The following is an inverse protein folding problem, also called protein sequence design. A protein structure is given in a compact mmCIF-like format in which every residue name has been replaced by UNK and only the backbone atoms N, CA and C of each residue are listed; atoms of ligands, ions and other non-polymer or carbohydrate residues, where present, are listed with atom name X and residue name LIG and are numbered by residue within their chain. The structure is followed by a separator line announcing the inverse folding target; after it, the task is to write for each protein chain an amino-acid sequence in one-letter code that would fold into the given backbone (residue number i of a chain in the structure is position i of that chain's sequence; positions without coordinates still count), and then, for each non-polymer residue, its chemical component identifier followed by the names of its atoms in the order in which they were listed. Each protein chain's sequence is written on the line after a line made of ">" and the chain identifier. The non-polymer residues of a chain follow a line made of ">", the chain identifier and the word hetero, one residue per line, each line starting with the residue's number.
data_IF_529661380744
#
_entry.id   IF_529661380744
#
_cell.length_a   1.000
_cell.length_b   1.000
_cell.length_c   1.000
_cell.angle_alpha   90.00
_cell.angle_beta   90.00
_cell.angle_gamma   90.00
#
_symmetry.space_group_name_H-M   'P 1'
#
loop_
_entity.id
_entity.type
_entity.pdbx_description
1 polymer ?
#
# COMPACT_ATOMS: atom_id res chain seq x y z
N UNK A 1 -4.94 29.75 -2.98
CA UNK A 1 -6.07 28.83 -3.72
C UNK A 1 -6.00 28.21 -4.76
N UNK A 2 -4.14 27.82 -5.65
CA UNK A 2 -4.15 26.75 -6.63
C UNK A 2 -4.12 25.32 -5.68
N UNK A 3 -3.47 25.27 -4.02
CA UNK A 3 -3.84 23.70 -3.66
C UNK A 3 -5.56 23.61 -3.63
N UNK A 4 -6.36 24.01 -3.82
CA UNK A 4 -7.59 23.78 -3.50
C UNK A 4 -8.26 23.51 -4.53
N UNK A 5 -7.81 24.37 -6.07
CA UNK A 5 -8.22 23.85 -6.94
C UNK A 5 -7.13 22.16 -7.60
N UNK A 6 -5.88 22.47 -7.57
CA UNK A 6 -5.30 21.11 -7.48
C UNK A 6 -5.97 19.63 -6.70
N UNK A 7 -5.95 19.86 -5.61
CA UNK A 7 -6.77 18.85 -4.74
C UNK A 7 -8.41 18.92 -5.56
N UNK A 8 -9.19 19.66 -5.84
CA UNK A 8 -10.71 19.29 -6.71
C UNK A 8 -10.86 18.89 -7.48
N UNK A 9 -9.50 18.69 -8.61
CA UNK A 9 -9.04 17.76 -9.90
C UNK A 9 -8.63 16.59 -9.78
N UNK A 10 -7.50 16.57 -8.94
CA UNK A 10 -7.57 14.98 -8.67
C UNK A 10 -8.80 14.47 -7.59
N UNK A 11 -9.59 14.88 -7.10
CA UNK A 11 -10.27 14.41 -5.27
C UNK A 11 -11.42 12.77 -5.86
N UNK A 12 -10.89 12.51 -7.25
CA UNK A 12 -11.93 10.90 -7.12
C UNK A 12 -11.35 9.98 -6.23
N UNK A 13 -10.22 10.02 -5.53
CA UNK A 13 -10.51 8.51 -4.46
C UNK A 13 -11.23 9.48 -2.96
N UNK A 14 -11.22 10.53 -3.22
CA UNK A 14 -11.23 11.44 -2.16
C UNK A 14 -12.70 11.18 -1.65
N UNK A 15 -13.53 10.66 -3.06
CA UNK A 15 -15.06 10.51 -2.67
C UNK A 15 -15.65 8.90 -2.31
N UNK A 16 -16.96 8.99 -1.73
CA UNK A 16 -17.47 7.62 -2.12
C UNK A 16 -17.03 6.96 -2.97
N UNK A 17 -17.09 5.35 -2.44
CA UNK A 17 -16.58 4.20 -3.46
C UNK A 17 -17.01 4.60 -5.07
N UNK A 18 -18.50 4.77 -4.80
CA UNK A 18 -19.50 4.02 -5.71
C UNK A 18 -19.00 5.37 -6.80
N UNK A 19 -18.99 6.91 -6.83
CA UNK A 19 -18.45 7.63 -7.28
C UNK A 19 -16.78 7.64 -7.58
N UNK A 20 -15.87 7.48 -7.05
CA UNK A 20 -14.51 6.69 -7.32
C UNK A 20 -14.63 6.12 -8.47
N UNK A 21 -15.13 4.88 -8.32
CA UNK A 21 -14.75 3.48 -9.37
C UNK A 21 -15.20 4.09 -10.40
N UNK A 22 -16.70 5.26 -10.39
CA UNK A 22 -16.65 5.65 -11.80
C UNK A 22 -15.96 6.27 -12.59
N UNK A 23 -15.24 7.25 -11.66
CA UNK A 23 -14.82 8.24 -12.40
C UNK A 23 -12.93 7.08 -12.73
N UNK A 24 -12.79 6.25 -11.71
CA UNK A 24 -11.61 5.49 -11.94
C UNK A 24 -11.72 4.47 -13.38
N UNK A 25 -12.75 4.14 -13.73
CA UNK A 25 -13.21 3.36 -14.70
C UNK A 25 -13.52 4.18 -16.19
N UNK A 26 -13.81 5.69 -15.90
CA UNK A 26 -14.11 6.41 -17.41
C UNK A 26 -12.19 6.72 -17.83
N UNK A 27 -11.44 7.26 -16.64
CA UNK A 27 -10.09 7.50 -17.05
C UNK A 27 -9.39 6.24 -17.67
N UNK A 28 -9.76 5.14 -16.89
CA UNK A 28 -9.21 4.24 -17.68
C UNK A 28 -9.53 3.58 -18.61
N UNK A 29 -10.71 3.43 -19.23
CA UNK A 29 -11.10 3.67 -20.59
C UNK A 29 -10.64 4.59 -21.67
N UNK A 30 -10.37 5.88 -20.95
CA UNK A 30 -9.51 6.89 -21.93
C UNK A 30 -7.66 6.57 -22.24
N UNK A 31 -7.52 6.22 -20.85
CA UNK A 31 -5.69 5.51 -21.32
C UNK A 31 -6.42 4.40 -22.37
N UNK A 32 -7.28 3.84 -22.05
CA UNK A 32 -6.92 2.68 -23.48
C UNK A 32 -7.38 2.72 -25.03
N UNK A 33 -8.08 3.76 -25.09
CA UNK A 33 -8.34 4.47 -26.45
C UNK A 33 -6.75 5.19 -26.96
N UNK A 34 -5.92 5.62 -25.66
CA UNK A 34 -4.77 6.33 -26.28
C UNK A 34 -4.24 5.10 -26.79
N UNK A 35 -4.41 4.01 -25.74
CA UNK A 35 -2.63 3.35 -25.47
C UNK A 35 -3.45 2.54 -27.42
N UNK A 36 -4.64 2.15 -27.78
CA UNK A 36 -5.34 1.39 -28.66
C UNK A 36 -4.20 2.45 -30.06
N UNK A 37 -4.24 3.63 -29.90
CA UNK A 37 -4.12 4.71 -30.61
C UNK A 37 -2.09 4.34 -31.08
N UNK A 38 -1.73 4.31 -29.73
CA UNK A 38 -0.32 3.85 -29.84
C UNK A 38 -0.08 3.02 -30.64
N UNK A 39 -0.48 2.22 -30.35
CA UNK A 39 -0.46 0.49 -30.90
C UNK A 39 -0.67 0.75 -32.41
N UNK A 40 -1.92 1.44 -32.77
CA UNK A 40 -2.29 1.36 -34.11
C UNK A 40 -0.93 2.25 -35.12
N UNK A 41 -0.52 3.23 -34.39
CA UNK A 41 0.75 3.95 -34.83
C UNK A 41 1.77 3.27 -34.71
N UNK A 42 2.07 2.41 -34.24
CA UNK A 42 2.93 1.17 -34.44
C UNK A 42 4.29 1.85 -33.29
N UNK A 43 3.60 2.89 -32.00
CA UNK A 43 4.48 3.31 -30.91
C UNK A 43 4.25 2.09 -29.75
N UNK A 44 5.56 2.07 -29.18
CA UNK A 44 5.72 2.00 -27.53
C UNK A 44 4.33 2.49 -26.74
N UNK A 45 3.41 1.54 -26.81
CA UNK A 45 1.82 1.70 -25.65
C UNK A 45 3.02 2.30 -24.34
N UNK A 46 1.95 3.71 -23.99
CA UNK A 46 2.44 4.13 -22.42
C UNK A 46 1.99 3.31 -21.56
N UNK A 47 2.82 3.21 -20.13
CA UNK A 47 2.35 2.55 -19.19
C UNK A 47 0.80 2.70 -18.68
N UNK A 48 0.33 2.28 -18.27
CA UNK A 48 -0.96 1.60 -18.02
C UNK A 48 -2.21 1.53 -18.56
N UNK A 49 -1.49 2.04 -20.39
CA UNK A 49 -2.88 2.22 -21.28
C UNK A 49 -2.70 1.23 -21.75
N UNK A 50 -1.96 0.03 -22.33
CA UNK A 50 -2.59 -1.76 -22.45
C UNK A 50 -3.49 -2.06 -21.59
N UNK A 51 -4.92 -2.35 -22.58
CA UNK A 51 -6.23 -3.11 -22.03
C UNK A 51 -6.01 -4.72 -22.14
N UNK A 52 -4.68 -5.01 -22.77
CA UNK A 52 -4.39 -6.13 -22.93
C UNK A 52 -3.58 -7.09 -21.67
N UNK A 53 -3.50 -5.77 -21.01
CA UNK A 53 -2.37 -6.14 -19.68
C UNK A 53 -2.90 -5.46 -18.68
N UNK A 54 -3.99 -5.61 -18.25
CA UNK A 54 -4.68 -3.94 -17.11
C UNK A 54 -3.72 -3.88 -16.14
N UNK A 55 -3.88 -2.90 -15.61
CA UNK A 55 -2.74 -3.12 -14.39
C UNK A 55 -3.33 -1.68 -13.66
N UNK A 56 -5.04 -1.61 -13.07
CA UNK A 56 -5.69 -0.49 -12.92
C UNK A 56 -5.22 -0.55 -11.30
N UNK A 57 -5.47 -1.32 -10.88
CA UNK A 57 -5.29 -1.51 -8.86
C UNK A 57 -3.65 -0.97 -8.88
N UNK A 58 -2.75 -1.73 -9.60
CA UNK A 58 -1.48 -0.62 -9.03
C UNK A 58 -1.62 0.30 -9.88
N UNK A 59 -1.94 1.10 -10.64
CA UNK A 59 -2.36 2.43 -11.04
C UNK A 59 -3.09 3.12 -9.94
N UNK A 60 -4.02 2.66 -9.14
CA UNK A 60 -5.06 3.64 -8.86
C UNK A 60 -4.48 3.79 -7.05
N UNK A 61 -3.38 2.56 -6.12
CA UNK A 61 -2.58 2.30 -5.61
C UNK A 61 -1.72 3.37 -5.56
N UNK A 62 -0.76 3.57 -6.76
CA UNK A 62 0.63 4.46 -6.85
C UNK A 62 -0.27 5.70 -7.15
N UNK A 63 -0.96 5.86 -7.60
CA UNK A 63 -1.96 7.59 -7.76
C UNK A 63 -1.78 7.78 -6.92
N UNK A 64 -2.92 7.10 -5.78
CA UNK A 64 -3.37 7.55 -4.71
C UNK A 64 -1.91 8.01 -3.73
N UNK A 65 -1.15 7.17 -3.37
CA UNK A 65 -0.21 6.84 -2.60
C UNK A 65 0.44 8.25 -2.53
N UNK A 66 0.83 8.28 -4.23
CA UNK A 66 2.07 9.16 -4.63
C UNK A 66 1.56 10.55 -4.58
N UNK A 67 0.35 11.11 -5.40
CA UNK A 67 0.00 11.97 -5.63
C UNK A 67 -1.50 12.53 -4.58
N UNK A 68 -2.47 12.13 -4.44
CA UNK A 68 -3.68 12.22 -3.43
C UNK A 68 -3.52 12.48 -2.23
N UNK A 69 -2.84 11.38 -1.08
CA UNK A 69 -2.60 11.48 -0.11
C UNK A 69 -1.27 12.53 0.36
N UNK A 70 -0.31 12.64 -0.43
CA UNK A 70 0.13 13.85 -0.25
C UNK A 70 -0.48 15.23 -0.36
N UNK A 71 -1.02 15.42 -1.25
CA UNK A 71 -1.71 16.31 -1.48
C UNK A 71 -2.82 17.12 -0.24
N UNK A 72 -3.71 15.70 0.08
CA UNK A 72 -4.71 16.18 0.85
C UNK A 72 -4.03 15.75 2.60
N UNK A 73 -3.25 15.51 2.78
CA UNK A 73 -2.23 15.41 3.98
C UNK A 73 -1.99 16.90 4.55
N UNK A 74 -1.05 17.52 3.21
CA UNK A 74 -1.10 18.89 3.24
C UNK A 74 -2.12 19.81 3.62
N UNK A 75 -3.17 19.30 3.16
CA UNK A 75 -4.46 20.34 3.24
C UNK A 75 -4.73 20.08 4.21
N UNK A 76 -4.87 19.10 5.01
CA UNK A 76 -5.31 18.94 6.12
C UNK A 76 -4.33 19.26 7.32
N UNK A 77 -3.24 19.36 7.11
CA UNK A 77 -2.55 19.58 8.29
C UNK A 77 -2.60 21.29 8.93
N UNK A 78 -2.76 21.98 7.27
CA UNK A 78 -3.48 23.55 6.98
C UNK A 78 -4.52 23.66 7.77
N UNK A 79 -4.95 22.66 8.11
CA UNK A 79 -6.39 22.91 9.01
C UNK A 79 -7.48 23.07 7.94
N UNK A 80 -7.42 23.06 6.56
CA UNK A 80 -8.65 23.77 5.58
C UNK A 80 -9.01 22.71 4.89
N UNK A 81 -9.39 21.03 5.72
CA UNK A 81 -10.09 20.30 5.14
C UNK A 81 -11.84 20.46 6.18
N UNK A 82 -12.69 20.71 5.63
CA UNK A 82 -13.67 20.60 6.46
C UNK A 82 -14.03 19.13 6.76
N UNK A 83 -14.74 19.42 8.34
CA UNK A 83 -14.87 18.35 9.31
C UNK A 83 -15.69 18.54 10.59
N UNK A 84 -16.05 17.50 11.20
CA UNK A 84 -16.86 17.76 12.20
C UNK A 84 -16.05 17.75 13.50
N UNK A 85 -16.08 17.97 14.66
CA UNK A 85 -15.09 17.67 15.80
C UNK A 85 -16.34 16.66 16.59
N UNK A 86 -15.65 15.49 16.79
CA UNK A 86 -16.09 13.85 17.56
C UNK A 86 -15.80 14.15 19.07
N UNK A 87 -16.78 14.02 19.56
CA UNK A 87 -16.40 13.62 21.32
C UNK A 87 -15.88 12.55 21.60
N UNK A 88 -14.81 12.67 22.78
CA UNK A 88 -14.14 11.41 22.68
C UNK A 88 -14.76 10.05 23.57
N UNK A 89 -16.57 10.14 23.87
CA UNK A 89 -16.79 9.11 24.17
C UNK A 89 -16.97 7.92 22.93
N UNK A 90 -16.64 7.69 21.60
CA UNK A 90 -16.90 7.07 20.31
C UNK A 90 -16.10 6.67 20.28
N UNK A 91 -14.78 6.02 21.19
CA UNK A 91 -13.76 5.56 20.73
C UNK A 91 -13.79 4.02 21.80
N UNK A 92 -14.28 3.17 20.95
CA UNK A 92 -14.06 1.71 21.61
C UNK A 92 -12.87 1.38 21.31
N UNK A 93 -12.06 1.42 22.71
CA UNK A 93 -10.67 1.61 23.37
C UNK A 93 -10.35 0.67 23.66
N UNK A 94 -9.92 -0.15 22.78
CA UNK A 94 -9.41 -1.83 23.41
C UNK A 94 -8.17 -1.56 24.72
N UNK A 95 -8.77 -2.66 25.44
CA UNK A 95 -8.40 -2.42 26.53
C UNK A 95 -7.03 -2.73 26.44
N UNK A 96 -6.03 -1.65 26.96
CA UNK A 96 -4.31 -1.77 27.78
C UNK A 96 -4.69 -2.08 29.21
N UNK A 97 -4.08 -3.26 29.02
CA UNK A 97 -4.18 -3.49 31.02
C UNK A 97 -2.84 -3.29 31.26
N UNK A 98 -2.98 -1.98 32.46
CA UNK A 98 -2.06 -2.42 32.96
C UNK A 98 -2.69 -1.66 34.37
N UNK A 99 -3.05 -2.69 35.47
CA UNK A 99 -3.59 -1.97 36.91
C UNK A 99 -2.48 -2.26 37.54
N UNK A 100 -1.75 -0.70 37.40
CA UNK A 100 -0.96 -0.44 39.08
C UNK A 100 -1.89 -0.44 40.20
N UNK A 101 -1.09 -1.54 40.81
CA UNK A 101 -1.83 -1.54 42.38
C UNK A 101 -1.78 -0.67 43.02
N UNK A 102 -2.18 0.11 43.62
CA UNK A 102 -2.62 0.95 44.67
C UNK A 102 -3.73 0.58 45.79
N UNK A 103 -3.21 0.75 47.00
CA UNK A 103 -3.26 0.87 48.41
C UNK A 103 -3.69 -0.36 49.35
N UNK A 104 -2.94 -0.31 50.59
CA UNK A 104 -3.82 0.03 51.88
C UNK A 104 -2.13 -0.04 52.60
N UNK A 105 -2.31 1.32 53.22
CA UNK A 105 -3.50 1.92 54.37
C UNK A 105 -2.47 1.61 55.73
N UNK A 106 -1.36 2.56 56.48
CA UNK A 106 -1.16 2.87 57.98
C UNK A 106 -0.98 3.98 58.12
N UNK A 107 -2.26 4.84 59.10
CA UNK A 107 -2.00 5.74 60.06
C UNK A 107 -1.32 5.83 60.92
N UNK A 108 -0.29 6.78 61.24
CA UNK A 108 -0.05 6.71 62.70
C UNK A 108 -0.16 8.71 62.54
N UNK A 109 -0.10 9.17 63.67
CA UNK A 109 -0.58 10.33 64.16
C UNK A 109 0.55 10.80 64.98
N UNK A 110 1.25 12.02 65.03
CA UNK A 110 1.77 12.54 65.97
C UNK A 110 2.60 13.67 65.64
N UNK A 111 1.56 15.05 66.96
CA UNK A 111 1.90 16.20 67.13
C UNK A 111 3.07 16.59 67.63
N UNK A 112 3.11 17.80 66.98
CA UNK A 112 4.22 19.07 67.11
C UNK A 112 3.71 20.05 66.87
N UNK A 113 3.94 21.04 67.89
CA UNK A 113 3.48 22.90 67.21
C UNK A 113 5.06 22.71 67.36
N UNK A 114 4.58 24.40 66.55
CA UNK A 114 5.77 25.38 66.15
C UNK A 114 5.57 26.73 64.86
N UNK A 115 5.40 27.35 65.32
CA UNK A 115 4.85 29.17 64.73
C UNK A 115 6.42 29.16 63.82
N UNK A 116 5.80 29.71 62.75
CA UNK A 116 6.12 31.15 61.89
C UNK A 116 6.07 31.53 60.67
N UNK A 117 6.10 32.24 60.49
CA UNK A 117 6.15 33.68 59.09
C UNK A 117 5.05 33.20 58.34
N UNK A 118 4.53 34.20 57.92
CA UNK A 118 3.93 34.42 56.65
C UNK A 118 4.88 33.86 55.22
N UNK A 119 4.70 33.14 54.44
CA UNK A 119 4.83 33.09 52.77
C UNK A 119 3.85 32.35 52.53
N UNK A 120 2.91 33.23 51.37
CA UNK A 120 1.81 32.58 50.64
C UNK A 120 2.38 31.32 49.88
N UNK A 121 1.74 30.14 49.67
CA UNK A 121 1.80 29.48 48.86
C UNK A 121 1.32 29.78 47.22
N UNK A 122 1.80 29.59 46.33
CA UNK A 122 1.28 30.04 44.95
C UNK A 122 0.45 28.97 44.59
N UNK A 123 -0.81 29.01 44.62
CA UNK A 123 -1.85 28.76 43.59
C UNK A 123 -1.01 28.06 42.74
N UNK A 124 -0.88 26.43 43.02
CA UNK A 124 -0.75 25.81 41.43
C UNK A 124 -2.26 25.03 40.81
N UNK A 125 -2.00 26.46 39.56
CA UNK A 125 -3.10 26.22 38.81
C UNK A 125 -3.15 24.16 38.05
N UNK A 126 -4.52 23.60 38.67
CA UNK A 126 -4.20 22.20 37.72
C UNK A 126 -3.88 22.28 36.20
N UNK A 127 -2.87 22.33 35.70
CA UNK A 127 -2.66 22.18 33.98
C UNK A 127 -3.45 21.22 33.52
N UNK A 128 -5.08 21.24 33.81
CA UNK A 128 -5.95 20.50 32.29
C UNK A 128 -5.24 20.19 31.34
N UNK A 129 -4.20 19.24 31.01
CA UNK A 129 -3.83 19.22 29.29
C UNK A 129 -5.02 18.87 29.10
N UNK A 130 -5.47 19.81 28.42
CA UNK A 130 -6.79 20.16 27.41
C UNK A 130 -6.32 18.70 25.98
N UNK A 131 -6.99 17.76 26.10
CA UNK A 131 -6.87 16.67 24.83
C UNK A 131 -7.17 17.14 23.64
N UNK A 132 -6.58 17.35 22.22
CA UNK A 132 -6.72 18.05 21.24
C UNK A 132 -7.93 17.12 21.13
N UNK A 133 -9.16 17.93 20.24
CA UNK A 133 -10.33 17.19 20.18
C UNK A 133 -10.12 16.92 18.87
N UNK A 134 -10.67 15.70 18.58
CA UNK A 134 -10.53 14.69 17.42
C UNK A 134 -11.14 15.71 15.95
N UNK A 135 -11.02 15.59 15.15
CA UNK A 135 -11.98 16.68 13.84
C UNK A 135 -12.02 15.19 12.85
N UNK A 136 -13.75 14.88 12.94
CA UNK A 136 -13.89 13.87 11.64
C UNK A 136 -13.65 14.29 10.04
N UNK A 137 -13.11 14.41 9.15
CA UNK A 137 -13.29 14.38 7.76
C UNK A 137 -13.63 13.53 6.86
N UNK A 138 -14.56 13.54 6.07
CA UNK A 138 -15.33 12.19 5.28
C UNK A 138 -14.41 12.41 4.16
N UNK A 139 -13.71 13.27 3.58
CA UNK A 139 -12.64 12.92 2.22
C UNK A 139 -11.60 12.24 2.84
N UNK A 140 -11.20 12.22 4.07
CA UNK A 140 -10.19 11.13 4.50
C UNK A 140 -10.49 9.78 4.73
N UNK A 141 -11.42 9.80 5.19
CA UNK A 141 -11.87 8.70 5.53
C UNK A 141 -12.21 7.76 3.95
N UNK A 142 -12.67 9.20 3.15
CA UNK A 142 -12.97 7.80 1.98
C UNK A 142 -11.41 7.58 1.07
N UNK A 143 -11.21 8.45 1.36
CA UNK A 143 -9.52 8.37 0.79
C UNK A 143 -8.78 7.40 1.22
N UNK A 144 -8.65 7.40 2.59
CA UNK A 144 -8.32 5.35 3.23
C UNK A 144 -8.93 4.57 3.00
N UNK A 145 -10.28 4.11 2.67
CA UNK A 145 -11.15 3.38 2.60
C UNK A 145 -11.06 2.69 0.57
N UNK A 146 -11.08 3.78 -0.16
CA UNK A 146 -10.57 3.61 -1.41
C UNK A 146 -9.07 3.28 -1.86
N UNK A 147 -7.94 3.69 -0.61
CA UNK A 147 -6.63 3.48 -0.74
C UNK A 147 -6.80 1.71 -0.22
N UNK A 148 -7.42 1.43 0.62
CA UNK A 148 -7.74 0.08 0.84
C UNK A 148 -8.26 -1.10 0.05
N UNK A 149 -9.02 -0.54 -0.77
CA UNK A 149 -9.85 -1.43 -1.40
C UNK A 149 -8.72 -1.66 -2.65
N UNK A 150 -7.63 -0.79 -3.04
CA UNK A 150 -6.70 -0.93 -4.40
C UNK A 150 -5.83 -1.93 -4.08
N UNK A 151 -5.12 -1.59 -3.12
CA UNK A 151 -4.07 -2.60 -2.25
C UNK A 151 -4.79 -3.93 -1.95
N UNK A 152 -6.30 -3.73 -1.62
CA UNK A 152 -6.58 -5.60 -1.67
C UNK A 152 -6.68 -6.08 -2.91
N UNK A 153 -7.20 -5.50 -3.74
CA UNK A 153 -7.39 -5.85 -5.41
C UNK A 153 -5.75 -6.73 -5.75
N UNK A 154 -5.09 -5.89 -5.68
CA UNK A 154 -3.50 -5.65 -5.75
C UNK A 154 -2.57 -6.88 -5.33
N UNK A 155 -3.00 -7.00 -3.90
CA UNK A 155 -2.81 -8.50 -3.31
C UNK A 155 -3.39 -9.46 -4.06
N UNK A 156 -4.71 -9.49 -4.05
CA UNK A 156 -5.51 -10.55 -4.57
C UNK A 156 -4.81 -11.05 -6.19
N UNK A 157 -4.22 -9.91 -6.77
CA UNK A 157 -3.56 -10.03 -8.60
C UNK A 157 -2.61 -10.73 -8.53
N UNK A 158 -1.84 -10.17 -7.42
CA UNK A 158 -0.54 -10.42 -6.81
C UNK A 158 0.09 -12.55 -6.54
N UNK A 159 -1.12 -12.46 -5.78
CA UNK A 159 -1.47 -13.92 -5.62
C UNK A 159 -2.01 -14.34 -6.76
N UNK A 160 -3.12 -14.45 -7.58
CA UNK A 160 -3.13 -15.19 -8.19
C UNK A 160 -1.84 -15.47 -9.80
N UNK A 161 -0.74 -14.43 -9.39
CA UNK A 161 0.06 -14.38 -10.90
C UNK A 161 0.73 -15.21 -10.26
N UNK A 162 1.08 -15.15 -9.11
CA UNK A 162 2.20 -16.57 -8.32
C UNK A 162 1.54 -18.00 -8.47
N UNK A 163 0.37 -17.95 -8.47
CA UNK A 163 0.09 -19.47 -8.17
C UNK A 163 -0.23 -19.86 -9.88
N UNK A 164 -0.06 -18.52 -10.83
CA UNK A 164 0.26 -19.03 -11.78
C UNK A 164 1.37 -19.55 -12.93
N UNK A 165 2.37 -18.44 -11.81
CA UNK A 165 3.27 -19.11 -12.07
C UNK A 165 4.03 -20.43 -12.10
N UNK A 166 3.41 -20.60 -10.55
CA UNK A 166 4.43 -21.79 -10.06
C UNK A 166 3.63 -23.37 -10.99
N UNK A 167 2.19 -22.87 -11.11
CA UNK A 167 1.36 -24.36 -12.06
C UNK A 167 2.15 -24.49 -13.32
N UNK A 168 2.88 -22.92 -13.89
CA UNK A 168 3.13 -23.56 -15.01
C UNK A 168 4.35 -24.04 -15.15
N UNK A 169 5.80 -23.55 -13.88
CA UNK A 169 6.43 -24.30 -13.89
C UNK A 169 6.90 -25.86 -13.32
N UNK A 170 6.07 -26.15 -12.34
CA UNK A 170 5.51 -27.35 -12.51
C UNK A 170 4.89 -28.31 -13.73
N UNK A 171 4.38 -27.46 -14.38
CA UNK A 171 4.18 -28.52 -15.96
C UNK A 171 5.64 -28.90 -16.82
N UNK A 172 6.57 -27.71 -16.96
CA UNK A 172 7.52 -27.62 -17.47
C UNK A 172 8.80 -28.62 -17.04
N UNK A 173 8.86 -29.12 -15.92
CA UNK A 173 9.60 -30.26 -15.14
C UNK A 173 9.15 -31.41 -15.42
N UNK A 174 8.00 -31.77 -16.41
CA UNK A 174 7.65 -33.20 -16.35
C UNK A 174 7.82 -33.84 -18.24
N UNK A 175 8.15 -33.05 -18.55
CA UNK A 175 8.67 -33.86 -20.02
C UNK A 175 10.70 -34.13 -20.15
N UNK A 176 10.53 -35.24 -19.15
CA UNK A 176 11.80 -35.63 -19.46
C UNK A 176 11.58 -37.07 -19.53
N UNK A 177 10.90 -37.86 -21.10
CA UNK A 177 10.42 -39.22 -20.61
C UNK A 177 11.75 -39.96 -21.29
N UNK A 178 11.67 -41.00 -20.76
CA UNK A 178 12.82 -42.42 -20.63
C UNK A 178 12.72 -42.76 -21.66
N UNK A 179 13.90 -42.94 -21.96
CA UNK A 179 14.52 -44.01 -22.71
C UNK A 179 15.85 -44.88 -22.61
N UNK A 180 16.07 -45.26 -21.76
CA UNK A 180 17.28 -46.55 -21.24
C UNK A 180 16.70 -48.17 -21.83
N UNK A 181 17.64 -47.97 -23.02
CA UNK A 181 17.73 -49.58 -23.38
C UNK A 181 19.28 -49.42 -23.29
N UNK A 182 19.97 -50.21 -22.29
CA UNK A 182 21.18 -50.95 -22.21
C UNK A 182 21.63 -51.66 -23.22
N UNK A 183 22.49 -52.13 -23.37
CA UNK A 183 23.62 -52.86 -23.79
C UNK A 183 24.73 -53.24 -24.47
N UNK A 184 26.00 -52.86 -23.95
CA UNK A 184 27.40 -53.27 -23.84
C UNK A 184 28.20 -53.29 -25.17
N UNK A 185 29.87 -54.00 -24.86
CA UNK A 185 30.64 -52.52 -25.47
C UNK A 185 31.86 -53.75 -26.29
N UNK A 186 32.56 -52.95 -27.23
CA UNK A 186 33.66 -53.33 -27.82
C UNK A 186 33.71 -54.23 -28.51
N UNK A 187 35.41 -54.58 -29.44
CA UNK A 187 36.55 -53.28 -29.67
C UNK A 187 36.86 -53.22 -31.14
N UNK A 188 37.66 -52.12 -30.74
CA UNK A 188 38.25 -51.78 -32.36
C UNK A 188 39.56 -52.84 -32.96
N UNK A 189 40.10 -52.46 -34.13
CA UNK A 189 41.42 -52.46 -34.13
C UNK A 189 41.48 -51.01 -35.62
N UNK A 190 42.01 -50.28 -35.62
CA UNK A 190 43.64 -50.39 -36.30
C UNK A 190 43.03 -49.76 -38.19
N UNK A 191 43.34 -48.28 -38.94
CA UNK A 191 44.67 -47.95 -39.06
C UNK A 191 43.96 -47.86 -40.86
N UNK A 192 45.00 -47.18 -41.65
CA UNK A 192 44.76 -46.41 -43.01
C UNK A 192 43.57 -45.59 -42.94
N UNK A 193 43.73 -44.45 -43.84
CA UNK A 193 44.51 -43.57 -44.58
C UNK A 193 44.54 -42.17 -44.66
N UNK A 194 45.61 -41.53 -44.77
CA UNK A 194 45.50 -40.16 -45.06
C UNK A 194 44.92 -39.46 -46.19
N UNK A 195 45.31 -38.45 -45.42
CA UNK A 195 45.24 -36.69 -46.24
C UNK A 195 45.46 -37.11 -47.68
N UNK A 196 44.52 -36.21 -48.54
CA UNK A 196 44.80 -35.53 -49.81
C UNK A 196 43.52 -34.80 -50.12
N UNK A 197 43.87 -33.65 -50.89
CA UNK A 197 43.09 -33.10 -52.16
C UNK A 197 42.01 -31.84 -51.01
N UNK A 198 42.57 -30.96 -50.92
CA UNK A 198 41.45 -29.30 -51.31
C UNK A 198 42.98 -28.88 -52.13
N UNK A 199 42.48 -28.72 -53.79
CA UNK A 199 42.80 -27.64 -54.52
C UNK A 199 42.31 -28.06 -56.09
N UNK A 200 41.93 -26.95 -56.70
CA UNK A 200 41.03 -27.02 -57.87
C UNK A 200 39.23 -26.88 -57.46
N UNK A 201 38.83 -25.55 -57.23
CA UNK A 201 38.50 -24.53 -58.55
C UNK A 201 38.33 -23.33 -57.96
#
# INVERSE_FOLDING_TARGET
>A
MEMAIKLADINGPCKRHDIHVQWTYRIAEEFYEQGDEEATLGMQVSPFMDRCSPQLAKLQESFINHLVAPLCNAYGEAGLLPGQWVEASDSEDEADTDKTVSQAGRDTEEDTEGETSASGRPWKRPSQQLQPRKVSCLQTKHLQDNYEHWVNILKEENRSKEAAATQQAVSDEGEDDETAVEDQPSPSPLQEEMETIQEIE
#
